data_IF_130737702121
#
_entry.id   IF_130737702121
#
_cell.length_a   1.000
_cell.length_b   1.000
_cell.length_c   1.000
_cell.angle_alpha   90.00
_cell.angle_beta   90.00
_cell.angle_gamma   90.00
#
_symmetry.space_group_name_H-M   'P 1'
#
loop_
_entity.id
_entity.type
_entity.pdbx_description
1 polymer ?
#
# COMPACT_ATOMS: atom_id res chain seq x y z
N UNK A 1 -8.33 -9.34 9.08
CA UNK A 1 -8.45 -7.57 9.32
C UNK A 1 -6.89 -7.46 8.69
N UNK A 2 -6.92 -5.90 8.26
CA UNK A 2 -5.67 -5.39 7.39
C UNK A 2 -6.06 -4.25 6.52
N UNK A 3 -5.07 -3.77 6.53
CA UNK A 3 -5.07 -2.01 5.45
C UNK A 3 -4.14 -2.30 4.11
N UNK A 4 -4.95 -1.70 3.35
CA UNK A 4 -3.74 -1.63 2.11
C UNK A 4 -4.71 -0.11 1.63
N UNK A 5 -3.64 0.76 1.05
CA UNK A 5 -4.09 2.11 0.98
C UNK A 5 -3.23 2.16 -0.21
N UNK A 6 -3.74 2.83 -1.14
CA UNK A 6 -3.02 3.49 -2.27
C UNK A 6 -3.10 4.60 -2.95
N UNK A 7 -2.49 5.37 -3.76
CA UNK A 7 -2.98 7.00 -4.18
C UNK A 7 -1.97 6.90 -5.48
N UNK A 8 -2.98 7.33 -6.54
CA UNK A 8 -2.13 7.81 -8.02
C UNK A 8 -1.91 9.00 -7.51
N UNK A 9 -0.65 9.19 -8.00
CA UNK A 9 0.11 10.26 -7.74
C UNK A 9 0.20 11.41 -8.94
N UNK A 10 1.25 12.30 -9.21
CA UNK A 10 1.46 12.80 -10.28
C UNK A 10 2.25 11.65 -11.40
N UNK A 11 3.34 11.30 -10.81
CA UNK A 11 4.41 10.33 -11.11
C UNK A 11 4.12 8.91 -10.69
N UNK A 12 3.06 8.07 -10.86
CA UNK A 12 3.06 6.93 -11.03
C UNK A 12 2.25 6.82 -9.73
N UNK A 13 2.12 5.57 -9.25
CA UNK A 13 1.31 4.99 -8.06
C UNK A 13 1.83 4.20 -7.19
N UNK A 14 1.54 4.88 -5.77
CA UNK A 14 1.85 3.83 -4.20
C UNK A 14 0.97 2.86 -4.31
N UNK A 15 1.13 1.98 -3.79
CA UNK A 15 0.59 0.85 -2.72
C UNK A 15 0.95 0.40 -1.42
N UNK A 16 0.60 0.64 -0.60
CA UNK A 16 1.23 0.63 1.03
C UNK A 16 0.03 -0.68 1.67
N UNK A 17 1.15 -1.49 2.53
CA UNK A 17 0.03 -2.74 3.13
C UNK A 17 0.46 -2.51 4.41
N UNK A 18 -0.14 -3.15 5.35
CA UNK A 18 -0.14 -3.44 7.02
C UNK A 18 0.44 -5.17 6.96
N UNK A 19 1.79 -5.25 7.96
CA UNK A 19 2.21 -6.80 7.84
C UNK A 19 1.35 -7.94 9.01
N UNK A 20 0.36 -7.17 9.31
CA UNK A 20 -0.30 -7.48 10.22
C UNK A 20 -1.01 -9.06 9.99
N UNK A 21 -1.31 -10.64 10.39
CA UNK A 21 -2.42 -11.32 10.27
C UNK A 21 -3.05 -11.75 11.56
N UNK A 22 -4.45 -11.59 11.69
CA UNK A 22 -4.92 -12.27 12.67
C UNK A 22 -5.47 -13.27 12.36
N UNK A 23 -5.20 -14.64 13.55
CA UNK A 23 -5.30 -16.20 13.61
C UNK A 23 -6.27 -16.46 14.55
N UNK A 24 -8.01 -16.57 14.26
CA UNK A 24 -8.76 -16.74 15.15
C UNK A 24 -8.78 -17.97 15.24
N UNK A 25 -9.49 -18.80 16.68
CA UNK A 25 -9.31 -19.65 16.83
C UNK A 25 -10.90 -20.29 17.76
N UNK A 26 -11.47 -20.74 17.41
CA UNK A 26 -13.21 -21.03 18.08
C UNK A 26 -12.67 -21.28 19.51
N UNK A 27 -13.00 -20.24 20.72
CA UNK A 27 -12.94 -20.43 22.11
C UNK A 27 -11.58 -20.38 22.56
N UNK A 28 -10.80 -19.74 21.83
CA UNK A 28 -9.18 -18.96 22.24
C UNK A 28 -9.00 -17.69 21.51
N UNK A 29 -8.23 -17.39 22.28
CA UNK A 29 -7.88 -15.18 22.26
C UNK A 29 -6.88 -15.61 21.03
N UNK A 30 -7.23 -14.22 20.06
CA UNK A 30 -6.98 -14.18 19.03
C UNK A 30 -6.06 -13.91 18.48
N UNK A 31 -5.15 -14.52 17.90
CA UNK A 31 -3.39 -14.64 18.05
C UNK A 31 -3.08 -13.70 16.50
N UNK A 32 -1.98 -12.66 16.99
CA UNK A 32 -1.61 -11.96 16.08
C UNK A 32 0.09 -11.74 15.54
N UNK A 33 0.42 -12.34 13.88
CA UNK A 33 1.67 -11.78 13.90
C UNK A 33 1.77 -11.05 12.88
N UNK A 34 3.27 -10.20 12.93
CA UNK A 34 3.33 -9.04 12.01
C UNK A 34 4.36 -9.63 10.44
N UNK A 35 3.84 -10.83 10.36
CA UNK A 35 5.26 -11.60 9.31
C UNK A 35 4.01 -11.67 7.84
N UNK A 36 3.03 -10.67 7.29
CA UNK A 36 1.90 -11.56 6.21
C UNK A 36 2.61 -10.58 5.48
N UNK A 37 3.23 -11.23 4.25
CA UNK A 37 3.05 -10.32 2.58
C UNK A 37 2.09 -9.70 1.76
N UNK A 38 1.61 -8.42 1.46
CA UNK A 38 0.57 -8.04 1.31
C UNK A 38 0.41 -7.60 -0.47
N UNK A 39 1.73 -7.18 -0.63
CA UNK A 39 1.91 -6.70 -2.00
C UNK A 39 2.74 -7.24 -2.90
N UNK A 40 2.36 -7.86 -3.89
CA UNK A 40 2.71 -8.62 -4.84
C UNK A 40 3.17 -8.08 -6.40
N UNK A 41 4.03 -7.99 -6.52
CA UNK A 41 4.14 -7.36 -8.03
C UNK A 41 3.65 -8.53 -9.37
N UNK A 42 3.02 -8.01 -10.14
CA UNK A 42 2.53 -8.69 -11.61
C UNK A 42 3.42 -8.73 -12.68
N UNK A 43 3.88 -7.27 -12.70
CA UNK A 43 4.74 -7.18 -13.91
C UNK A 43 5.79 -5.72 -13.36
N UNK A 44 6.91 -5.32 -13.99
CA UNK A 44 7.57 -4.31 -14.20
C UNK A 44 6.49 -2.74 -13.85
N UNK A 45 5.62 -2.68 -14.53
CA UNK A 45 4.10 -1.71 -14.01
C UNK A 45 2.89 -2.00 -13.67
N UNK A 46 3.22 -3.06 -12.69
CA UNK A 46 1.50 -3.57 -12.05
C UNK A 46 2.03 -4.24 -10.65
N UNK A 47 1.46 -3.54 -9.69
CA UNK A 47 1.21 -4.40 -8.16
C UNK A 47 -0.12 -5.06 -7.81
N UNK A 48 -0.35 -6.12 -7.20
CA UNK A 48 -1.36 -6.31 -6.40
C UNK A 48 -1.28 -5.94 -5.05
N UNK A 49 -2.18 -5.65 -3.97
CA UNK A 49 -2.75 -5.51 -3.12
C UNK A 49 -3.32 -6.63 -2.56
N UNK A 50 -3.82 -7.59 -1.43
CA UNK A 50 -5.10 -8.22 -1.26
C UNK A 50 -5.15 -7.45 0.38
N UNK A 51 -6.59 -7.85 0.93
CA UNK A 51 -6.66 -8.21 2.35
C UNK A 51 -8.04 -8.79 2.24
N UNK A 52 -8.61 -9.45 3.47
CA UNK A 52 -9.01 -10.04 3.94
C UNK A 52 -8.95 -11.69 4.46
N UNK A 53 -9.88 -13.00 4.14
CA UNK A 53 -9.32 -14.19 4.33
C UNK A 53 -8.54 -14.84 3.91
N UNK A 54 -6.99 -15.13 4.54
CA UNK A 54 -6.07 -15.55 3.90
C UNK A 54 -5.91 -16.53 3.26
N UNK A 55 -7.18 -17.67 4.08
CA UNK A 55 -7.35 -18.97 3.20
C UNK A 55 -7.68 -19.32 2.03
N UNK A 56 -8.66 -18.00 1.56
CA UNK A 56 -9.31 -17.61 0.17
C UNK A 56 -8.42 -17.39 -0.80
N UNK A 57 -7.31 -15.99 -0.18
CA UNK A 57 -6.42 -15.53 -0.91
C UNK A 57 -5.52 -16.10 -1.34
N UNK A 58 -4.93 -16.66 -0.56
CA UNK A 58 -3.51 -17.77 -1.18
C UNK A 58 -3.64 -18.41 -2.17
N UNK A 59 -4.66 -19.60 -2.58
CA UNK A 59 -4.56 -19.80 -3.16
C UNK A 59 -4.84 -19.11 -4.74
N UNK A 60 -5.40 -18.02 -4.95
CA UNK A 60 -6.24 -17.16 -5.91
C UNK A 60 -4.48 -16.58 -6.19
N UNK A 61 -3.89 -15.64 -5.37
CA UNK A 61 -2.57 -15.25 -5.44
C UNK A 61 -1.63 -16.14 -5.82
N UNK A 62 -1.22 -17.13 -5.57
CA UNK A 62 -0.43 -18.16 -6.20
C UNK A 62 -0.84 -19.02 -7.21
N UNK A 63 -1.52 -19.01 -8.13
CA UNK A 63 -2.45 -19.69 -8.85
C UNK A 63 -2.44 -17.93 -10.06
N UNK A 64 -2.91 -16.90 -9.57
CA UNK A 64 -2.25 -15.73 -10.31
C UNK A 64 -0.95 -15.50 -11.33
N UNK A 65 0.09 -15.70 -9.73
CA UNK A 65 1.57 -15.25 -9.76
C UNK A 65 2.21 -16.82 -10.73
N UNK A 66 1.72 -17.89 -10.53
CA UNK A 66 2.34 -18.79 -11.52
C UNK A 66 1.93 -18.50 -13.22
N UNK A 67 0.69 -18.34 -13.35
CA UNK A 67 0.18 -17.67 -14.69
C UNK A 67 0.66 -17.02 -14.94
N UNK A 68 1.13 -15.91 -14.18
CA UNK A 68 2.02 -14.88 -15.14
C UNK A 68 3.41 -15.28 -15.34
N UNK A 69 3.85 -15.83 -14.49
CA UNK A 69 5.55 -16.93 -14.85
C UNK A 69 5.33 -16.92 -15.95
N UNK A 70 4.77 -18.23 -16.52
CA UNK A 70 3.76 -18.91 -17.45
C UNK A 70 3.85 -18.23 -18.90
N UNK A 71 3.25 -16.89 -18.40
CA UNK A 71 3.29 -15.84 -19.78
C UNK A 71 4.46 -15.28 -20.20
N UNK A 72 5.09 -15.33 -19.07
CA UNK A 72 6.45 -14.32 -19.53
C UNK A 72 7.42 -15.38 -19.99
N UNK A 73 7.36 -16.75 -19.09
CA UNK A 73 8.52 -18.11 -20.11
C UNK A 73 8.33 -18.51 -21.56
N UNK A 74 6.57 -17.86 -21.57
CA UNK A 74 6.50 -18.74 -23.13
C UNK A 74 6.61 -16.88 -24.18
N UNK A 75 6.80 -16.11 -23.73
CA UNK A 75 7.35 -14.51 -24.52
C UNK A 75 5.58 -13.50 -24.39
N UNK A 76 5.07 -13.93 -23.44
CA UNK A 76 3.72 -13.46 -23.37
C UNK A 76 3.49 -12.03 -22.87
N UNK A 77 4.24 -11.46 -22.80
CA UNK A 77 4.55 -9.94 -21.97
C UNK A 77 3.60 -8.69 -22.01
N UNK A 78 3.07 -9.28 -23.46
CA UNK A 78 1.71 -8.47 -23.80
C UNK A 78 0.50 -9.01 -23.04
N UNK A 79 0.24 -9.72 -22.70
CA UNK A 79 -0.56 -10.49 -22.17
C UNK A 79 -0.58 -10.30 -19.94
N UNK A 80 0.39 -9.51 -20.14
CA UNK A 80 0.59 -9.10 -18.74
C UNK A 80 0.93 -7.60 -18.68
N UNK A 81 0.18 -6.71 -19.82
CA UNK A 81 0.22 -5.50 -19.63
C UNK A 81 -0.86 -4.88 -18.93
N UNK A 82 -0.55 -3.78 -18.26
CA UNK A 82 -1.59 -3.14 -17.37
C UNK A 82 -3.25 -3.04 -17.65
N UNK A 83 -3.47 -2.99 -19.21
CA UNK A 83 -4.52 -3.14 -19.58
C UNK A 83 -5.28 -4.26 -20.04
N UNK A 84 -4.35 -5.49 -20.62
CA UNK A 84 -4.85 -6.45 -20.21
C UNK A 84 -4.63 -7.20 -19.15
N UNK A 85 -4.03 -7.07 -18.10
CA UNK A 85 -4.67 -7.24 -16.81
C UNK A 85 -5.97 -6.68 -16.42
N UNK A 86 -6.20 -5.77 -16.22
CA UNK A 86 -7.69 -5.07 -15.83
C UNK A 86 -8.46 -5.86 -16.82
N UNK A 87 -8.51 -6.28 -17.75
CA UNK A 87 -8.99 -6.91 -18.49
C UNK A 87 -9.78 -8.41 -18.03
N UNK A 88 -8.64 -9.09 -17.58
CA UNK A 88 -8.50 -10.60 -17.34
C UNK A 88 -8.49 -10.77 -15.96
N UNK A 89 -7.98 -9.64 -15.02
CA UNK A 89 -8.01 -10.22 -13.46
C UNK A 89 -9.41 -10.22 -12.96
N UNK A 90 -10.16 -9.18 -13.35
CA UNK A 90 -11.56 -9.44 -12.91
C UNK A 90 -12.64 -10.55 -13.22
N UNK A 91 -12.41 -11.15 -14.16
CA UNK A 91 -12.93 -12.35 -14.96
C UNK A 91 -12.06 -13.53 -14.00
N UNK A 92 -10.81 -13.58 -14.27
CA UNK A 92 -10.03 -14.70 -13.77
C UNK A 92 -10.58 -14.84 -12.08
N UNK A 93 -10.41 -13.66 -10.99
CA UNK A 93 -10.76 -14.06 -9.32
C UNK A 93 -12.57 -13.91 -10.06
N UNK A 94 -13.28 -13.71 -10.50
CA UNK A 94 -14.47 -14.01 -10.11
C UNK A 94 -15.03 -15.86 -10.51
N UNK A 95 -14.27 -16.17 -11.19
CA UNK A 95 -14.22 -17.77 -11.90
C UNK A 95 -13.18 -18.56 -10.57
N UNK A 96 -11.92 -17.99 -10.39
CA UNK A 96 -11.33 -18.97 -9.60
C UNK A 96 -12.08 -18.82 -8.17
N UNK A 97 -13.01 -17.84 -8.12
CA UNK A 97 -13.37 -17.62 -5.94
C UNK A 97 -14.76 -18.47 -6.43
N UNK A 98 -15.29 -18.45 -7.25
CA UNK A 98 -16.50 -18.93 -7.94
C UNK A 98 -16.38 -20.98 -7.61
N UNK A 99 -15.24 -21.26 -8.39
CA UNK A 99 -14.96 -22.83 -8.12
C UNK A 99 -14.04 -22.95 -6.63
N UNK A 100 -13.50 -21.82 -5.87
CA UNK A 100 -12.59 -22.23 -4.67
C UNK A 100 -14.16 -22.24 -3.84
N UNK A 101 -15.13 -21.61 -3.98
CA UNK A 101 -16.74 -21.48 -3.05
C UNK A 101 -17.55 -22.68 -3.70
N UNK A 102 -17.15 -24.21 -4.69
CA UNK A 102 -17.98 -25.37 -4.30
C UNK A 102 -17.12 -26.04 -3.74
N UNK A 103 -15.49 -25.97 -3.38
CA UNK A 103 -15.17 -27.03 -2.76
C UNK A 103 -14.68 -26.77 -1.23
N UNK A 104 -14.57 -25.61 -0.95
CA UNK A 104 -14.08 -24.96 0.68
C UNK A 104 -15.26 -23.97 1.18
N UNK A 105 -15.04 -23.48 2.06
CA UNK A 105 -16.12 -22.15 2.86
C UNK A 105 -14.71 -21.11 2.29
N UNK A 106 -15.20 -20.30 1.69
CA UNK A 106 -14.52 -18.97 1.32
C UNK A 106 -14.92 -17.99 1.67
N UNK A 107 -13.84 -16.77 2.50
CA UNK A 107 -14.11 -15.43 3.00
C UNK A 107 -14.19 -15.00 2.07
N UNK A 108 -14.52 -13.22 2.89
CA UNK A 108 -14.23 -12.17 1.78
C UNK A 108 -12.96 -12.08 1.74
N UNK A 109 -12.33 -11.57 0.33
CA UNK A 109 -11.09 -10.90 -0.02
C UNK A 109 -11.56 -9.51 -0.95
N UNK A 110 -10.62 -8.75 -0.93
CA UNK A 110 -11.06 -7.37 -1.95
C UNK A 110 -8.90 -7.35 -1.78
N UNK A 111 -9.42 -7.06 -3.53
CA UNK A 111 -7.87 -6.68 -3.62
C UNK A 111 -7.83 -5.11 -4.35
N UNK A 112 -6.19 -4.42 -4.49
CA UNK A 112 -6.06 -3.18 -4.90
C UNK A 112 -5.12 -3.60 -6.04
N UNK A 113 -4.99 -2.82 -6.91
CA UNK A 113 -4.31 -2.90 -8.10
C UNK A 113 -3.96 -1.92 -8.56
N UNK A 114 -2.44 -1.44 -8.31
CA UNK A 114 -1.77 -0.42 -9.00
C UNK A 114 -1.13 -0.68 -10.02
N UNK A 115 -0.88 0.29 -10.97
CA UNK A 115 -0.38 0.09 -12.02
C UNK A 115 -0.61 1.65 -12.84
N UNK A 116 1.30 1.46 -14.09
CA UNK A 116 1.15 2.56 -15.10
C UNK A 116 1.03 2.06 -16.39
N UNK A 117 0.78 2.75 -17.21
CA UNK A 117 0.31 2.23 -18.37
C UNK A 117 1.41 3.15 -19.42
N UNK A 118 2.89 2.68 -20.00
CA UNK A 118 3.95 3.16 -20.49
C UNK A 118 3.75 4.20 -21.42
N UNK A 119 2.73 3.91 -22.12
CA UNK A 119 2.61 4.53 -23.58
C UNK A 119 0.99 5.64 -23.39
N UNK A 120 0.78 5.97 -22.39
CA UNK A 120 -0.43 6.80 -22.35
C UNK A 120 0.44 8.08 -21.37
N UNK A 121 0.11 9.55 -21.87
CA UNK A 121 0.12 10.04 -20.77
C UNK A 121 -0.95 10.43 -19.52
N UNK A 122 0.02 10.85 -18.53
CA UNK A 122 -1.02 11.13 -17.42
C UNK A 122 -2.15 12.67 -17.39
N UNK A 123 -3.42 11.72 -17.49
CA UNK A 123 -4.69 13.31 -17.73
C UNK A 123 -4.96 13.29 -16.15
N UNK A 124 -5.01 14.68 -15.94
CA UNK A 124 -5.43 14.89 -14.49
C UNK A 124 -6.54 16.04 -14.61
N UNK A 125 -7.52 16.03 -13.31
CA UNK A 125 -8.12 16.81 -13.76
C UNK A 125 -7.65 18.30 -12.75
N UNK A 126 -7.61 19.44 -13.39
CA UNK A 126 -7.27 20.70 -12.53
C UNK A 126 -8.45 20.77 -11.29
N UNK A 127 -9.46 20.71 -11.45
CA UNK A 127 -10.18 21.38 -9.91
C UNK A 127 -9.25 20.28 -8.67
N UNK A 128 -8.78 19.50 -8.86
CA UNK A 128 -7.76 18.20 -7.82
C UNK A 128 -6.41 19.14 -7.44
N UNK A 129 -5.76 19.77 -8.26
CA UNK A 129 -4.35 20.45 -8.44
C UNK A 129 -5.09 21.94 -8.02
N UNK A 130 -5.75 22.51 -8.22
CA UNK A 130 -6.72 23.77 -7.24
C UNK A 130 -6.80 23.53 -5.87
N UNK A 131 -7.29 22.29 -5.54
CA UNK A 131 -8.31 22.28 -4.66
C UNK A 131 -6.66 21.48 -3.11
N UNK A 132 -5.68 21.26 -4.17
CA UNK A 132 -4.75 20.84 -3.34
C UNK A 132 -4.08 22.46 -3.20
N UNK A 133 -3.99 23.32 -4.14
CA UNK A 133 -2.94 24.76 -3.78
C UNK A 133 -3.93 25.56 -3.09
N UNK A 134 -4.76 25.28 -2.82
CA UNK A 134 -5.91 26.07 -1.83
C UNK A 134 -5.55 25.78 -0.59
N UNK A 135 -5.11 24.39 -0.34
CA UNK A 135 -4.60 23.69 1.34
C UNK A 135 -3.47 24.47 1.74
N UNK A 136 -2.67 24.83 0.83
CA UNK A 136 -1.32 25.50 0.63
C UNK A 136 -2.03 26.82 1.48
N UNK A 137 -2.54 27.52 0.48
CA UNK A 137 -2.74 29.05 0.83
C UNK A 137 -4.02 29.40 2.04
N UNK A 138 -4.35 28.52 2.26
CA UNK A 138 -5.13 28.32 3.91
C UNK A 138 -4.37 28.25 5.03
N UNK A 139 -3.20 27.93 4.61
CA UNK A 139 -1.92 27.47 6.14
C UNK A 139 -2.61 26.09 6.22
N UNK A 140 -3.63 25.36 6.02
CA UNK A 140 -3.57 24.13 6.45
C UNK A 140 -3.30 22.83 6.13
N UNK A 141 -2.01 23.20 5.89
CA UNK A 141 -1.31 22.35 5.65
C UNK A 141 -0.50 21.39 6.76
N UNK A 142 -0.80 19.72 6.23
CA UNK A 142 -0.14 18.99 7.81
C UNK A 142 1.46 19.47 7.66
N UNK A 143 1.91 20.06 6.51
CA UNK A 143 3.57 20.23 6.83
C UNK A 143 3.84 21.19 6.17
N UNK A 144 4.40 22.05 7.12
CA UNK A 144 4.79 23.65 7.04
C UNK A 144 5.94 23.76 5.80
N UNK A 145 5.70 24.61 4.57
CA UNK A 145 7.14 24.72 4.12
C UNK A 145 6.72 26.12 2.89
N UNK A 146 7.93 26.26 2.52
CA UNK A 146 8.72 27.48 1.98
C UNK A 146 8.17 27.46 0.00
N UNK A 147 7.75 26.21 -0.39
CA UNK A 147 8.44 26.05 -1.82
C UNK A 147 6.95 25.41 -2.29
N UNK A 148 6.88 25.73 -3.70
CA UNK A 148 5.43 25.01 -4.07
C UNK A 148 6.43 23.97 -5.04
N UNK A 149 5.82 22.45 -5.69
CA UNK A 149 6.55 22.04 -6.36
C UNK A 149 6.25 22.54 -8.13
N UNK A 150 7.13 22.65 -8.49
CA UNK A 150 6.85 23.40 -10.32
C UNK A 150 5.93 22.80 -10.90
N UNK A 151 5.62 20.99 -10.71
CA UNK A 151 4.61 20.58 -11.71
C UNK A 151 3.07 21.73 -11.33
N UNK A 152 2.90 21.75 -9.69
CA UNK A 152 1.42 22.84 -9.83
C UNK A 152 1.38 24.16 -10.23
N UNK A 153 2.52 24.81 -9.94
CA UNK A 153 3.15 26.16 -10.88
C UNK A 153 3.12 25.75 -12.57
N UNK A 154 3.15 24.90 -13.19
CA UNK A 154 2.92 24.65 -14.21
C UNK A 154 1.36 24.49 -14.83
N UNK A 155 1.17 23.33 -13.94
CA UNK A 155 -0.57 23.19 -14.15
C UNK A 155 -0.91 24.74 -13.98
N UNK A 156 -1.02 25.63 -12.55
CA UNK A 156 -1.80 26.70 -12.50
C UNK A 156 -1.47 27.67 -13.46
N UNK A 157 -0.56 27.76 -13.99
CA UNK A 157 -0.22 28.42 -15.25
C UNK A 157 -1.14 27.97 -16.62
N UNK A 158 -1.40 26.99 -16.89
CA UNK A 158 -2.38 26.25 -18.14
C UNK A 158 -3.44 27.57 -18.24
N UNK A 159 -4.06 27.73 -18.88
CA UNK A 159 -5.25 27.96 -19.13
C UNK A 159 -6.21 27.46 -18.08
N UNK A 160 -7.43 28.55 -17.73
CA UNK A 160 -8.38 28.25 -16.46
C UNK A 160 -9.58 27.25 -17.31
N UNK A 161 -9.84 27.94 -18.86
CA UNK A 161 -11.03 26.76 -19.09
C UNK A 161 -10.60 25.37 -19.29
N UNK A 162 -8.96 24.95 -19.18
CA UNK A 162 -9.11 23.46 -19.24
C UNK A 162 -9.21 22.84 -17.91
N UNK A 163 -10.17 22.00 -17.98
CA UNK A 163 -10.41 20.72 -17.16
C UNK A 163 -9.72 20.03 -17.24
N UNK A 164 -9.43 19.20 -18.38
CA UNK A 164 -7.89 18.35 -18.00
C UNK A 164 -6.59 18.88 -18.56
N UNK A 165 -5.86 18.25 -17.65
CA UNK A 165 -4.52 18.72 -18.04
C UNK A 165 -3.69 17.37 -18.50
N UNK A 166 -2.93 17.47 -19.95
CA UNK A 166 -2.16 16.52 -19.96
C UNK A 166 -0.85 16.31 -19.75
N UNK A 167 -0.19 15.45 -18.62
CA UNK A 167 1.25 15.31 -18.40
C UNK A 167 2.50 14.98 -19.05
N UNK A 168 2.87 15.41 -20.39
CA UNK A 168 3.50 14.68 -21.86
C UNK A 168 4.14 13.72 -21.10
N UNK A 169 5.14 14.02 -20.21
CA UNK A 169 6.67 13.12 -19.54
C UNK A 169 6.11 12.40 -18.41
N UNK A 170 4.39 12.05 -18.42
CA UNK A 170 4.25 11.17 -17.13
C UNK A 170 3.36 10.17 -17.52
N UNK A 171 3.78 8.95 -17.05
CA UNK A 171 2.76 7.61 -17.76
C UNK A 171 1.37 7.95 -16.89
N UNK A 172 0.31 7.28 -18.00
CA UNK A 172 -1.19 7.07 -17.07
C UNK A 172 -0.82 6.15 -15.67
N UNK A 173 -1.69 7.00 -14.96
CA UNK A 173 -1.77 5.71 -14.07
C UNK A 173 -3.10 5.05 -14.15
N UNK A 174 -3.72 3.64 -13.65
CA UNK A 174 -4.12 3.09 -13.25
C UNK A 174 -4.23 2.50 -11.50
N UNK A 175 -5.31 2.96 -10.82
CA UNK A 175 -5.35 2.52 -9.61
C UNK A 175 -6.92 2.27 -9.70
N UNK A 176 -7.11 0.77 -8.77
CA UNK A 176 -8.43 0.47 -9.06
C UNK A 176 -8.23 -0.71 -7.62
N UNK A 177 -9.92 -0.70 -7.13
CA UNK A 177 -9.81 -1.97 -6.40
C UNK A 177 -10.92 -2.72 -6.83
N UNK A 178 -11.27 -3.75 -6.43
CA UNK A 178 -12.17 -4.85 -6.51
C UNK A 178 -12.58 -5.81 -5.60
N UNK A 179 -14.19 -5.47 -5.03
CA UNK A 179 -14.45 -6.68 -4.10
C UNK A 179 -14.82 -8.67 -4.51
N UNK A 180 -14.50 -9.17 -3.84
CA UNK A 180 -15.48 -10.80 -3.87
C UNK A 180 -16.60 -10.30 -3.46
N UNK A 181 -17.36 -11.32 -3.99
CA UNK A 181 -17.47 -11.98 -5.24
C UNK A 181 -17.99 -11.67 -6.05
N UNK A 182 -18.11 -10.69 -6.71
CA UNK A 182 -18.11 -9.87 -7.88
C UNK A 182 -17.06 -9.74 -8.69
N UNK A 183 -16.01 -9.09 -8.17
CA UNK A 183 -14.82 -7.90 -8.57
C UNK A 183 -15.03 -7.42 -9.66
N UNK A 184 -15.92 -6.35 -9.23
CA UNK A 184 -15.80 -5.11 -10.11
C UNK A 184 -14.96 -4.01 -9.63
N UNK A 185 -14.42 -3.80 -11.07
CA UNK A 185 -12.93 -2.61 -10.54
C UNK A 185 -13.76 -1.54 -10.48
N UNK A 186 -13.66 -0.90 -9.05
CA UNK A 186 -13.79 0.71 -8.74
C UNK A 186 -12.67 1.51 -8.58
N UNK A 187 -12.65 2.27 -9.97
CA UNK A 187 -11.19 3.08 -10.38
C UNK A 187 -11.21 4.17 -9.75
N UNK A 188 -9.75 4.64 -9.22
CA UNK A 188 -9.55 5.83 -8.67
C UNK A 188 -8.61 6.99 -10.09
N UNK A 189 -9.12 8.17 -9.92
CA UNK A 189 -8.39 9.70 -11.10
C UNK A 189 -7.18 9.25 -10.49
N UNK A 190 -6.52 9.93 -10.95
CA UNK A 190 -4.70 10.56 -10.63
C UNK A 190 -5.36 11.94 -10.05
N UNK A 191 -4.38 11.76 -8.62
CA UNK A 191 -4.64 12.16 -7.44
C UNK A 191 -5.83 12.01 -6.35
N UNK A 192 -6.67 10.35 -6.63
CA UNK A 192 -7.42 10.09 -5.39
C UNK A 192 -6.44 9.23 -4.57
N UNK A 193 -7.18 8.71 -4.36
CA UNK A 193 -6.98 7.77 -3.29
C UNK A 193 -7.74 6.70 -2.69
N UNK A 194 -7.30 5.71 -2.09
CA UNK A 194 -8.30 4.40 -1.54
C UNK A 194 -7.60 3.81 -0.50
N UNK A 195 -8.85 3.79 0.50
CA UNK A 195 -8.18 2.37 1.46
C UNK A 195 -9.06 1.13 1.72
N UNK A 196 -8.44 0.02 1.04
CA UNK A 196 -9.16 -1.16 1.65
C UNK A 196 -9.33 -2.15 2.95
N UNK A 197 -10.21 -2.69 3.58
CA UNK A 197 -10.01 -3.37 5.08
C UNK A 197 -9.91 -2.38 6.19
N UNK A 198 -10.36 -3.05 7.06
CA UNK A 198 -10.41 -2.67 8.45
C UNK A 198 -10.00 -1.64 8.91
N UNK A 199 -8.75 -1.10 8.01
CA UNK A 199 -8.14 0.31 8.10
C UNK A 199 -9.08 1.59 6.96
N UNK A 200 -10.14 1.36 6.67
CA UNK A 200 -10.41 2.09 5.12
C UNK A 200 -10.72 3.22 5.63
N UNK A 201 -11.32 3.58 7.03
CA UNK A 201 -11.39 4.97 7.35
C UNK A 201 -10.43 5.95 7.45
N UNK A 202 -8.86 5.48 7.59
CA UNK A 202 -7.70 6.24 7.19
C UNK A 202 -8.30 7.12 5.67
N UNK A 203 -9.09 7.06 4.62
CA UNK A 203 -8.95 7.74 3.44
C UNK A 203 -9.04 9.40 3.97
N UNK A 204 -9.74 9.66 5.53
CA UNK A 204 -10.17 10.76 6.01
C UNK A 204 -8.96 11.14 6.59
N UNK A 205 -7.89 10.85 7.02
CA UNK A 205 -6.65 11.01 7.17
C UNK A 205 -5.67 11.21 6.19
N UNK A 206 -5.64 10.41 5.04
CA UNK A 206 -5.34 10.36 3.79
C UNK A 206 -5.73 11.56 3.03
N UNK A 207 -7.02 12.56 3.26
CA UNK A 207 -7.33 13.53 2.46
C UNK A 207 -6.78 14.52 3.45
N UNK A 208 -6.69 14.97 4.28
CA UNK A 208 -6.00 15.76 5.46
C UNK A 208 -4.80 15.62 4.91
N UNK A 209 -3.95 15.31 5.06
CA UNK A 209 -2.58 14.93 4.86
C UNK A 209 -1.70 14.94 3.09
N UNK A 210 -3.15 15.33 2.48
CA UNK A 210 -3.00 15.01 0.66
C UNK A 210 -2.30 16.25 0.02
N UNK A 211 -1.99 16.93 0.48
CA UNK A 211 -1.00 18.49 0.66
C UNK A 211 0.60 17.54 0.83
N UNK A 212 0.47 16.62 1.64
CA UNK A 212 1.75 15.84 2.42
C UNK A 212 2.30 14.94 0.97
N UNK A 213 1.43 13.97 0.83
CA UNK A 213 1.27 12.99 -0.32
C UNK A 213 1.85 13.42 -1.89
N UNK A 214 0.89 14.50 -2.27
CA UNK A 214 0.84 14.37 -3.60
C UNK A 214 1.67 15.84 -4.13
N UNK A 215 1.86 16.93 -2.88
CA UNK A 215 2.51 17.97 -3.71
C UNK A 215 3.84 18.05 -2.55
N UNK A 216 4.20 16.81 -1.98
CA UNK A 216 5.98 17.37 -1.84
C UNK A 216 6.65 17.36 -2.60
N UNK A 217 8.00 16.39 -2.58
CA UNK A 217 8.88 16.67 -3.67
C UNK A 217 8.23 15.30 -5.22
N UNK A 218 7.37 15.99 -5.95
CA UNK A 218 6.68 15.01 -6.68
C UNK A 218 7.39 13.93 -7.17
N UNK A 219 7.73 12.89 -7.17
CA UNK A 219 8.72 12.13 -7.87
C UNK A 219 9.49 11.42 -7.07
N UNK A 220 9.86 12.11 -5.53
CA UNK A 220 10.57 11.25 -4.33
C UNK A 220 9.56 10.59 -3.59
N UNK A 221 10.28 9.12 -4.04
CA UNK A 221 9.27 7.54 -3.65
C UNK A 221 9.41 7.94 -2.03
N UNK A 222 10.43 8.57 -1.48
CA UNK A 222 10.69 7.99 0.07
C UNK A 222 9.65 9.29 0.86
N UNK A 223 9.67 10.79 0.33
CA UNK A 223 8.77 11.57 0.82
C UNK A 223 7.45 11.49 0.72
N UNK A 224 7.03 10.54 -0.13
CA UNK A 224 5.59 10.30 -0.79
C UNK A 224 5.08 8.71 0.21
N UNK A 225 6.08 8.28 0.19
CA UNK A 225 5.80 6.91 0.61
C UNK A 225 5.99 6.86 2.18
N UNK A 226 6.82 7.84 3.20
CA UNK A 226 6.68 8.05 4.41
C UNK A 226 5.61 8.76 5.13
N UNK A 227 5.05 9.96 4.21
CA UNK A 227 3.85 11.39 3.69
C UNK A 227 2.66 9.63 4.20
N UNK A 228 2.76 8.99 2.96
CA UNK A 228 1.34 8.11 3.20
C UNK A 228 1.81 6.98 5.11
N UNK A 229 2.72 6.57 4.86
CA UNK A 229 2.89 5.54 5.95
C UNK A 229 2.75 6.16 7.70
N UNK A 230 3.16 7.61 7.48
CA UNK A 230 2.76 7.94 8.90
C UNK A 230 1.25 8.53 8.91
N UNK A 231 0.74 8.87 8.02
CA UNK A 231 -0.76 8.89 7.95
C UNK A 231 -1.40 7.80 8.02
N UNK A 232 -0.86 6.55 7.72
CA UNK A 232 -1.58 4.96 7.86
C UNK A 232 -1.41 4.88 9.33
N UNK A 233 -0.35 4.66 10.18
CA UNK A 233 0.24 4.00 11.34
C UNK A 233 -0.05 5.10 12.35
N UNK A 234 -0.43 6.84 12.03
CA UNK A 234 -1.10 7.26 13.66
C UNK A 234 -2.47 7.29 13.31
N UNK A 235 -3.26 6.99 12.20
CA UNK A 235 -4.70 6.81 12.15
C UNK A 235 -4.70 5.17 12.78
N UNK A 236 -3.85 4.51 12.36
CA UNK A 236 -4.33 2.77 12.78
C UNK A 236 -3.66 2.89 14.36
N UNK A 237 -2.94 3.89 15.02
CA UNK A 237 -2.67 3.82 16.73
C UNK A 237 -3.42 4.78 17.25
N UNK A 238 -4.09 5.79 16.78
CA UNK A 238 -5.51 6.95 17.26
C UNK A 238 -6.62 6.17 17.32
N UNK A 239 -6.83 5.17 16.56
CA UNK A 239 -8.42 4.29 16.51
C UNK A 239 -7.97 3.22 17.27
N UNK A 240 -6.65 2.34 17.70
CA UNK A 240 -6.72 1.74 18.33
C UNK A 240 -6.89 0.12 17.48
N UNK A 241 -6.68 0.11 16.06
CA UNK A 241 -6.90 -1.19 15.27
C UNK A 241 -6.37 -2.15 15.42
N UNK A 242 -6.26 -3.03 16.47
CA UNK A 242 -5.40 -3.91 17.13
C UNK A 242 -5.09 -4.79 15.98
N UNK A 243 -6.06 -5.16 14.83
CA UNK A 243 -6.14 -5.72 14.09
C UNK A 243 -5.07 -5.48 12.54
N UNK A 244 -4.41 -4.45 12.69
CA UNK A 244 -3.65 -4.02 11.42
C UNK A 244 -2.36 -3.44 12.35
N UNK A 245 -1.17 -4.00 12.04
CA UNK A 245 0.21 -3.34 12.44
C UNK A 245 1.33 -3.74 11.84
N UNK A 246 2.16 -3.83 12.63
CA UNK A 246 3.93 -4.69 12.02
C UNK A 246 4.58 -2.79 10.97
N UNK A 247 5.46 -3.03 10.77
CA UNK A 247 5.66 -2.13 9.71
C UNK A 247 4.94 -2.18 8.40
N UNK A 248 5.13 -1.29 7.31
CA UNK A 248 4.17 -0.92 5.83
C UNK A 248 4.83 -0.58 4.83
N UNK A 249 5.12 -1.84 4.40
CA UNK A 249 5.66 -2.20 3.11
C UNK A 249 5.04 -1.62 2.69
N UNK A 250 5.88 -0.70 1.11
CA UNK A 250 5.18 -0.14 0.33
C UNK A 250 5.83 0.06 -1.13
N UNK A 251 5.01 -0.12 -2.33
CA UNK A 251 5.93 -0.14 -3.88
C UNK A 251 5.18 1.16 -3.94
N UNK A 252 6.48 1.72 -5.16
CA UNK A 252 5.39 2.45 -5.92
C UNK A 252 6.19 2.03 -7.29
N UNK A 253 5.09 2.22 -8.29
CA UNK A 253 4.96 1.78 -9.27
C UNK A 253 5.51 3.15 -10.82
N UNK A 254 6.64 2.76 -11.48
CA UNK A 254 6.83 4.11 -12.33
C UNK A 254 6.71 3.15 -13.97
N UNK A 255 7.28 4.23 -14.67
CA UNK A 255 7.15 3.48 -16.18
C UNK A 255 7.97 2.41 -16.83
N UNK A 256 8.60 2.25 -16.05
CA UNK A 256 10.11 1.64 -16.67
C UNK A 256 10.46 0.21 -15.42
N UNK A 257 10.19 0.38 -14.07
CA UNK A 257 10.00 0.26 -12.82
C UNK A 257 9.44 -0.10 -12.07
N UNK A 258 9.42 -0.87 -10.50
CA UNK A 258 8.67 -0.83 -9.37
C UNK A 258 9.89 -0.56 -8.62
N UNK A 259 9.56 0.56 -7.59
CA UNK A 259 10.52 0.76 -6.62
C UNK A 259 10.09 0.32 -5.31
N UNK A 260 10.58 -1.03 -4.42
CA UNK A 260 10.33 -1.43 -3.37
C UNK A 260 11.21 -0.16 -2.31
N UNK A 261 10.17 0.63 -0.97
CA UNK A 261 10.54 1.40 -0.32
C UNK A 261 10.60 1.16 0.89
N UNK A 262 11.86 0.50 0.87
CA UNK A 262 12.58 0.18 2.09
C UNK A 262 13.43 1.62 3.24
N UNK A 263 13.19 1.68 4.47
CA UNK A 263 12.94 2.48 5.47
C UNK A 263 14.08 2.51 6.78
N UNK A 264 14.57 3.56 7.23
CA UNK A 264 15.11 3.01 8.52
C UNK A 264 14.79 4.74 9.41
N UNK A 265 13.89 4.09 10.52
CA UNK A 265 13.19 5.03 11.47
C UNK A 265 13.94 4.94 12.62
N UNK A 266 14.16 6.19 13.62
CA UNK A 266 14.14 6.03 14.66
C UNK A 266 13.34 6.83 15.80
N UNK A 267 12.90 5.51 16.89
CA UNK A 267 11.66 5.78 17.24
C UNK A 267 12.10 6.30 19.24
N UNK A 268 11.99 6.91 20.52
CA UNK A 268 12.39 8.28 19.47
C UNK A 268 13.33 8.88 19.11
N UNK A 269 14.00 10.08 18.72
CA UNK A 269 15.12 10.07 18.39
C UNK A 269 16.12 10.17 19.48
N UNK A 270 17.05 9.66 18.63
CA UNK A 270 18.01 8.81 20.00
C UNK A 270 18.00 7.52 20.29
N UNK A 271 16.12 6.65 20.40
CA UNK A 271 16.01 5.80 20.52
C UNK A 271 16.16 4.24 19.36
N UNK A 272 15.19 3.55 19.60
CA UNK A 272 15.72 2.29 18.85
C UNK A 272 15.24 2.79 17.58
N UNK A 273 16.02 1.62 16.99
CA UNK A 273 15.85 1.77 15.14
C UNK A 273 15.54 0.79 14.38
N UNK A 274 14.25 0.89 14.01
CA UNK A 274 13.54 -0.19 13.14
C UNK A 274 13.52 0.40 11.64
N UNK A 275 14.01 -1.00 10.92
CA UNK A 275 14.20 -0.78 9.41
C UNK A 275 13.14 -1.66 8.76
N UNK A 276 13.06 -1.40 7.43
CA UNK A 276 12.06 -1.96 6.54
C UNK A 276 12.92 -2.42 5.62
N UNK A 277 13.65 -3.78 4.85
CA UNK A 277 14.43 -4.07 4.12
C UNK A 277 14.38 -5.25 3.21
N UNK A 278 14.57 -5.35 2.36
CA UNK A 278 14.56 -6.02 1.06
C UNK A 278 15.78 -7.11 1.10
N UNK A 279 15.13 -8.38 0.95
CA UNK A 279 16.34 -9.56 1.19
C UNK A 279 16.75 -10.07 -0.72
N UNK A 280 17.53 -10.93 -0.39
CA UNK A 280 17.78 -11.41 -1.94
C UNK A 280 16.61 -12.03 -3.00
N UNK A 281 15.63 -12.66 -2.29
CA UNK A 281 14.69 -13.39 -2.58
C UNK A 281 13.07 -11.89 -3.16
N UNK A 282 13.48 -10.88 -2.59
CA UNK A 282 12.45 -9.79 -3.07
C UNK A 282 11.20 -10.08 -1.56
N UNK A 283 11.74 -10.50 -0.27
CA UNK A 283 11.00 -10.69 0.88
C UNK A 283 11.77 -9.33 1.37
N UNK A 284 10.42 -8.97 2.17
CA UNK A 284 10.49 -7.80 3.14
C UNK A 284 10.97 -8.39 4.35
N UNK A 285 11.82 -7.83 4.93
CA UNK A 285 12.43 -7.90 6.52
C UNK A 285 12.28 -7.01 7.30
N UNK A 286 11.52 -6.78 8.20
CA UNK A 286 11.63 -5.78 9.51
C UNK A 286 12.41 -6.43 10.48
N UNK A 287 13.48 -5.15 10.74
CA UNK A 287 14.57 -5.47 11.77
C UNK A 287 14.31 -4.61 13.00
N UNK A 288 14.19 -4.69 14.18
CA UNK A 288 14.85 -4.19 15.25
C UNK A 288 16.44 -3.86 15.79
N UNK A 289 16.95 -2.71 15.26
CA UNK A 289 18.37 -2.67 15.02
C UNK A 289 19.17 -3.16 16.43
N UNK A 290 18.13 -2.54 17.59
CA UNK A 290 18.55 -2.40 18.85
C UNK A 290 18.35 -3.86 19.74
N UNK A 291 17.35 -5.11 19.05
CA UNK A 291 16.81 -6.19 19.90
C UNK A 291 17.67 -7.29 18.92
N UNK A 292 17.85 -6.78 17.64
CA UNK A 292 18.25 -7.83 16.83
C UNK A 292 17.53 -8.64 16.30
N UNK A 293 16.04 -8.36 16.70
CA UNK A 293 14.84 -9.07 16.22
C UNK A 293 14.38 -8.97 14.78
N UNK A 294 14.30 -9.84 14.06
CA UNK A 294 14.19 -9.93 12.50
C UNK A 294 13.01 -10.65 12.17
N UNK A 295 12.11 -10.11 11.99
CA UNK A 295 10.79 -10.74 11.08
C UNK A 295 10.78 -10.68 9.63
N UNK A 296 10.65 -11.67 9.04
CA UNK A 296 10.53 -12.10 7.41
C UNK A 296 9.29 -11.92 7.27
N UNK A 297 8.75 -11.23 5.99
CA UNK A 297 7.44 -11.14 5.72
C UNK A 297 7.09 -12.28 4.33
N UNK A 298 5.84 -13.25 4.92
CA UNK A 298 5.70 -14.51 4.18
C UNK A 298 4.32 -14.56 3.59
N UNK A 299 4.69 -14.71 2.30
CA UNK A 299 3.49 -15.16 1.25
C UNK A 299 2.27 -15.81 2.23
N UNK A 300 1.09 -15.57 1.73
CA UNK A 300 0.07 -16.05 2.04
C UNK A 300 0.04 -17.62 2.26
N UNK A 301 0.58 -18.19 1.54
CA UNK A 301 0.49 -19.82 0.90
C UNK A 301 2.05 -20.35 1.79
N UNK A 302 2.60 -19.48 2.45
CA UNK A 302 4.15 -19.84 4.02
C UNK A 302 3.34 -20.09 4.87
N UNK A 303 2.11 -18.54 5.17
CA UNK A 303 1.91 -19.25 6.53
C UNK A 303 0.82 -20.13 7.40
N UNK A 304 1.08 -21.08 7.76
CA UNK A 304 0.18 -22.31 8.70
C UNK A 304 -0.52 -21.00 10.05
N UNK A 305 -1.44 -21.17 9.87
CA UNK A 305 -1.97 -20.86 10.96
C UNK A 305 -2.07 -21.58 12.51
N UNK A 306 -1.71 -22.72 12.06
CA UNK A 306 -1.50 -23.86 13.26
C UNK A 306 -0.52 -23.71 13.77
N UNK A 307 0.97 -23.35 13.42
CA UNK A 307 1.92 -22.82 14.07
C UNK A 307 2.15 -21.82 14.66
N UNK A 308 1.10 -20.60 14.40
CA UNK A 308 1.23 -19.93 15.79
C UNK A 308 0.23 -20.30 16.79
N UNK A 309 1.15 -20.24 18.20
CA UNK A 309 0.49 -20.51 19.29
C UNK A 309 0.56 -19.14 20.05
N UNK A 310 1.12 -17.93 19.80
CA UNK A 310 1.81 -16.91 20.49
C UNK A 310 1.74 -15.77 20.09
N UNK A 311 1.56 -14.61 20.28
CA UNK A 311 1.22 -13.30 19.19
C UNK A 311 2.94 -13.29 18.87
N UNK A 312 2.97 -12.73 17.84
CA UNK A 312 4.59 -12.39 17.20
C UNK A 312 4.43 -11.44 16.27
N UNK A 313 4.72 -10.38 17.37
CA UNK A 313 4.28 -8.64 17.07
C UNK A 313 5.60 -8.18 17.18
N UNK A 314 5.59 -7.09 16.13
CA UNK A 314 6.80 -6.04 16.01
C UNK A 314 6.32 -4.92 16.71
N UNK A 315 6.04 -5.30 18.41
CA UNK A 315 5.21 -4.25 19.06
C UNK A 315 6.60 -3.68 19.81
N UNK A 316 7.80 -4.79 19.74
CA UNK A 316 8.90 -3.68 20.65
C UNK A 316 9.19 -2.21 20.75
N UNK A 317 8.38 -1.34 19.67
CA UNK A 317 8.56 -0.03 19.33
C UNK A 317 7.63 0.24 20.88
N UNK A 318 6.02 -0.08 20.90
CA UNK A 318 5.75 0.10 21.96
C UNK A 318 6.30 0.12 23.69
N UNK A 319 6.84 -0.92 23.55
CA UNK A 319 8.22 -1.04 24.62
C UNK A 319 9.20 -0.76 24.93
N UNK A 320 9.84 -0.01 23.74
CA UNK A 320 10.59 0.55 23.77
C UNK A 320 10.22 2.45 24.07
N UNK A 321 8.98 2.78 23.49
CA UNK A 321 8.19 3.99 23.86
C UNK A 321 8.22 4.10 25.76
N UNK A 322 7.53 2.37 26.17
CA UNK A 322 7.07 2.72 27.72
C UNK A 322 7.99 2.79 28.58
N UNK A 323 9.25 2.31 28.34
CA UNK A 323 10.84 2.70 29.22
C UNK A 323 11.57 3.42 28.89
N UNK A 324 11.08 5.01 28.10
CA UNK A 324 11.48 6.11 28.23
C UNK A 324 10.88 6.62 28.75
N UNK A 325 9.08 6.43 29.13
CA UNK A 325 8.43 7.57 29.79
C UNK A 325 8.82 7.22 31.54
N UNK A 326 9.05 6.07 31.89
CA UNK A 326 9.49 5.39 33.08
C UNK A 326 11.01 6.17 33.53
N UNK A 327 11.98 6.71 33.28
CA UNK A 327 13.20 7.58 33.38
C UNK A 327 12.80 9.05 33.50
N UNK A 328 11.56 9.50 32.61
CA UNK A 328 11.42 11.06 32.56
C UNK A 328 10.92 11.55 34.01
N UNK A 329 10.00 10.51 34.98
CA UNK A 329 9.29 10.89 36.15
C UNK A 329 10.05 10.97 37.17
N UNK A 330 11.88 10.14 36.98
CA UNK A 330 12.35 9.33 38.47
C UNK A 330 13.58 11.01 38.52
N UNK A 331 13.12 12.23 37.49
CA UNK A 331 13.96 13.35 37.57
C UNK A 331 13.30 14.25 38.34
#
# INVERSE_FOLDING_TARGET
MSVIAGSSLFQGVILLADSRVTIRRLGRKDVYCDNAQKLFPLSPNSVLGFVGDLKTAAPLIRELLRQIEQKYKQGHAKRVHPLSLLRWLPRYFRSAYKYLSKKWDVGRVDFMIGSVIPEKNNVIERVKVVEIMERFRLGKLSAQRNWLPGILIKILKMPVDKKYIVLSDVPANLLYYMQSPKFVPSFLAPLEYAAIGSGDKVIMDIDRNADWIFAGEVGNSFQESMALRETVSSFIEKNSIISVGGLYPAIKIYKDHIDYLCYSMQIPAGGSTFELSINKDRRWIQKNKLTGKEIKLLFPWEIDPNEYHHDERFDDLKDALSRTKIRTIKK
#
